data_IF_705012972120
#
_entry.id   IF_705012972120
#
_cell.length_a   1.000
_cell.length_b   1.000
_cell.length_c   1.000
_cell.angle_alpha   90.00
_cell.angle_beta   90.00
_cell.angle_gamma   90.00
#
_symmetry.space_group_name_H-M   'P 1'
#
loop_
_entity.id
_entity.type
_entity.pdbx_description
1 polymer ?
#
# COMPACT_ATOMS: atom_id res chain seq x y z
N UNK A 1 61.27 57.29 39.03
CA UNK A 1 60.89 57.29 40.54
C UNK A 1 60.75 56.25 41.18
N UNK A 2 61.41 55.46 41.82
CA UNK A 2 61.60 54.15 42.75
C UNK A 2 60.16 53.58 43.65
N UNK A 3 60.41 52.66 44.03
CA UNK A 3 60.00 51.67 43.95
C UNK A 3 58.87 51.04 45.21
N UNK A 4 58.07 50.67 45.20
CA UNK A 4 57.88 49.84 46.52
C UNK A 4 57.70 48.50 46.53
N UNK A 5 58.04 47.75 47.54
CA UNK A 5 58.32 46.60 47.53
C UNK A 5 56.69 45.99 48.56
N UNK A 6 56.88 44.48 48.13
CA UNK A 6 56.83 43.15 48.67
C UNK A 6 55.64 42.49 49.48
N UNK A 7 55.61 41.78 49.54
CA UNK A 7 55.93 40.57 50.73
C UNK A 7 55.33 38.86 49.82
N UNK A 8 56.25 38.18 49.99
CA UNK A 8 56.28 36.92 49.81
C UNK A 8 55.72 36.25 51.11
N UNK A 9 54.59 35.73 50.77
CA UNK A 9 53.26 34.73 51.37
C UNK A 9 53.57 33.45 50.92
N UNK A 10 54.29 32.16 51.68
CA UNK A 10 54.58 31.10 51.41
C UNK A 10 52.93 30.33 51.83
N UNK A 11 52.37 29.88 50.78
CA UNK A 11 50.96 29.14 50.99
C UNK A 11 51.49 27.35 50.85
N UNK A 12 50.90 26.96 51.56
CA UNK A 12 51.10 25.55 51.55
C UNK A 12 50.37 24.57 50.83
N UNK A 13 51.21 23.70 49.83
CA UNK A 13 50.43 22.90 48.55
C UNK A 13 49.95 21.51 49.88
N UNK A 14 49.20 21.84 49.31
CA UNK A 14 47.94 20.58 49.55
C UNK A 14 47.79 19.59 48.64
N UNK A 15 48.89 18.42 47.95
CA UNK A 15 48.49 17.50 46.91
C UNK A 15 47.34 16.59 47.24
N UNK A 16 45.99 17.12 46.46
CA UNK A 16 45.23 16.42 46.16
C UNK A 16 44.87 15.31 44.93
N UNK A 17 45.53 14.35 45.51
CA UNK A 17 45.09 12.79 44.65
C UNK A 17 43.98 12.57 44.15
N UNK A 18 43.45 12.91 43.12
CA UNK A 18 42.44 12.62 42.44
C UNK A 18 42.76 11.19 41.92
N UNK A 19 42.08 10.13 42.33
CA UNK A 19 42.09 9.32 41.47
C UNK A 19 41.05 8.66 40.83
N UNK A 20 41.69 8.96 40.06
CA UNK A 20 40.69 8.79 38.42
C UNK A 20 40.15 7.10 37.85
N UNK A 21 39.02 6.55 38.69
CA UNK A 21 38.55 5.71 38.04
C UNK A 21 38.12 5.46 36.73
N UNK A 22 38.67 4.67 36.04
CA UNK A 22 38.09 4.51 34.77
C UNK A 22 37.10 3.66 34.85
N UNK A 23 35.97 3.76 34.89
CA UNK A 23 35.01 2.38 34.61
C UNK A 23 34.88 2.60 32.98
N UNK A 24 35.36 1.53 32.52
CA UNK A 24 35.04 0.78 31.27
C UNK A 24 33.69 0.13 31.21
N UNK A 25 32.71 0.78 30.96
CA UNK A 25 31.67 0.62 30.36
C UNK A 25 32.15 0.00 28.90
N UNK A 26 31.74 -1.07 29.30
CA UNK A 26 31.48 -2.33 28.28
C UNK A 26 30.25 -2.46 27.58
N UNK A 27 30.62 -1.47 26.59
CA UNK A 27 29.11 -1.53 25.42
C UNK A 27 29.53 -2.75 25.14
N UNK A 28 28.20 -3.83 25.51
CA UNK A 28 28.22 -5.00 24.72
C UNK A 28 27.23 -4.58 23.28
N UNK A 29 28.14 -4.72 22.48
CA UNK A 29 27.92 -4.93 20.74
C UNK A 29 26.86 -5.95 20.74
N UNK A 30 25.73 -5.56 20.95
CA UNK A 30 24.64 -6.80 20.58
C UNK A 30 24.88 -7.20 19.00
N UNK A 31 25.06 -7.72 18.75
CA UNK A 31 25.34 -8.61 17.03
C UNK A 31 23.73 -8.21 16.45
N UNK A 32 23.42 -7.15 15.77
CA UNK A 32 21.74 -7.50 15.29
C UNK A 32 22.41 -8.51 14.15
N UNK A 33 21.39 -9.96 14.59
CA UNK A 33 21.26 -10.54 13.96
C UNK A 33 20.83 -10.35 12.50
N UNK A 34 21.21 -10.09 11.34
CA UNK A 34 20.48 -10.07 10.57
C UNK A 34 19.30 -10.88 10.25
N UNK A 35 18.20 -9.96 10.47
CA UNK A 35 17.15 -11.09 10.00
C UNK A 35 17.02 -11.82 8.57
N UNK A 36 16.27 -13.04 8.67
CA UNK A 36 16.86 -13.79 7.04
C UNK A 36 15.96 -12.91 5.92
N UNK A 37 17.14 -12.65 5.35
CA UNK A 37 16.00 -12.08 4.01
C UNK A 37 14.72 -12.78 3.63
N UNK A 38 14.40 -11.74 3.81
CA UNK A 38 12.75 -12.63 3.41
C UNK A 38 12.85 -13.05 1.62
N UNK A 39 13.07 -14.19 1.86
CA UNK A 39 12.93 -14.66 0.66
C UNK A 39 11.11 -14.45 -0.25
N UNK A 40 11.42 -13.20 -0.62
CA UNK A 40 10.36 -12.11 -1.70
C UNK A 40 9.40 -13.08 -2.31
N UNK A 41 8.42 -13.42 -1.44
CA UNK A 41 7.31 -13.62 -1.88
C UNK A 41 6.56 -12.51 -3.18
N UNK A 42 7.22 -13.32 -4.50
CA UNK A 42 6.49 -12.14 -5.58
C UNK A 42 5.38 -11.46 -5.11
N UNK A 43 5.47 -10.11 -5.35
CA UNK A 43 3.88 -9.70 -5.21
C UNK A 43 3.05 -10.34 -6.13
N UNK A 44 2.20 -10.45 -5.60
CA UNK A 44 0.83 -10.84 -6.38
C UNK A 44 -0.04 -9.84 -6.71
N UNK A 45 0.14 -9.71 -7.71
CA UNK A 45 -0.42 -8.69 -8.52
C UNK A 45 -2.54 -9.15 -9.07
N UNK A 46 -2.99 -7.69 -8.53
CA UNK A 46 -4.50 -7.98 -8.68
C UNK A 46 -4.54 -7.21 -10.09
N UNK A 47 -5.56 -7.62 -11.02
CA UNK A 47 -6.35 -6.30 -11.66
C UNK A 47 -6.21 -4.71 -11.52
N UNK A 48 -5.49 -3.70 -12.35
CA UNK A 48 -5.80 -2.97 -11.72
C UNK A 48 -6.69 -1.38 -11.88
N UNK A 49 -8.07 -2.52 -11.59
CA UNK A 49 -9.11 -2.17 -11.80
C UNK A 49 -9.80 -2.39 -10.68
N UNK A 50 -11.47 -1.69 -10.48
CA UNK A 50 -11.97 -1.85 -9.37
C UNK A 50 -12.47 -3.41 -9.33
N UNK A 51 -13.38 -3.60 -8.40
CA UNK A 51 -13.90 -5.31 -7.90
C UNK A 51 -14.96 -5.68 -9.24
N UNK A 52 -14.99 -6.67 -9.34
CA UNK A 52 -16.21 -6.76 -10.48
C UNK A 52 -15.88 -6.64 -12.20
N UNK A 53 -14.97 -5.68 -11.87
CA UNK A 53 -14.65 -5.47 -13.72
C UNK A 53 -14.06 -6.26 -14.19
N UNK A 54 -14.46 -6.43 -15.70
CA UNK A 54 -13.78 -7.29 -16.38
C UNK A 54 -13.10 -6.49 -17.95
N UNK A 55 -11.74 -7.04 -17.99
CA UNK A 55 -11.08 -6.14 -19.40
C UNK A 55 -10.28 -7.17 -19.71
N UNK A 56 -9.81 -6.95 -21.26
CA UNK A 56 -8.73 -7.66 -21.67
C UNK A 56 -7.89 -7.30 -21.75
N UNK A 57 -6.71 -8.73 -21.10
CA UNK A 57 -5.55 -8.13 -21.12
C UNK A 57 -4.77 -8.60 -22.11
N UNK A 58 -4.43 -7.86 -23.30
CA UNK A 58 -3.90 -8.03 -24.75
C UNK A 58 -2.35 -7.82 -24.04
N UNK A 59 -1.43 -9.19 -24.71
CA UNK A 59 0.05 -9.33 -25.03
C UNK A 59 0.48 -9.65 -26.08
N UNK A 60 0.31 -9.09 -27.14
CA UNK A 60 -0.06 -9.65 -28.64
C UNK A 60 1.72 -8.71 -28.89
N UNK A 61 2.05 -9.93 -29.22
CA UNK A 61 3.02 -9.50 -30.79
C UNK A 61 3.11 -9.30 -32.23
N UNK A 62 3.71 -8.98 -32.95
CA UNK A 62 4.12 -7.95 -32.70
C UNK A 62 2.82 -6.18 -32.81
N UNK A 63 3.55 -5.18 -32.13
CA UNK A 63 2.63 -4.61 -31.66
C UNK A 63 2.95 -3.58 -30.40
N UNK A 64 3.49 -4.09 -29.51
CA UNK A 64 3.64 -3.85 -28.10
C UNK A 64 5.21 -3.55 -28.01
N UNK A 65 5.04 -1.85 -26.96
CA UNK A 65 6.95 -1.59 -27.13
C UNK A 65 6.65 -1.45 -25.83
N UNK A 66 7.61 -1.88 -24.58
CA UNK A 66 8.11 -2.73 -24.74
C UNK A 66 7.21 -4.03 -24.73
N UNK A 67 7.69 -5.09 -25.87
CA UNK A 67 7.68 -6.63 -25.70
C UNK A 67 7.53 -7.13 -23.80
N UNK A 68 5.83 -7.89 -23.73
CA UNK A 68 5.75 -8.70 -23.04
C UNK A 68 4.64 -7.74 -21.73
N UNK A 69 4.48 -6.18 -22.45
CA UNK A 69 3.80 -5.28 -21.41
C UNK A 69 1.93 -5.59 -21.72
N UNK A 70 1.07 -5.50 -20.83
CA UNK A 70 -0.57 -5.51 -20.98
C UNK A 70 -0.94 -4.50 -21.47
N UNK A 71 -2.00 -4.16 -22.76
CA UNK A 71 -2.77 -3.04 -23.19
C UNK A 71 -3.99 -3.88 -22.43
N UNK A 72 -4.55 -3.19 -21.38
CA UNK A 72 -5.92 -3.78 -21.27
C UNK A 72 -6.54 -2.61 -21.81
N UNK A 73 -7.48 -3.38 -22.40
CA UNK A 73 -8.73 -2.90 -23.46
C UNK A 73 -10.33 -3.37 -23.16
N UNK A 74 -11.32 -2.50 -23.59
CA UNK A 74 -12.79 -2.79 -23.30
C UNK A 74 -13.11 -4.35 -23.57
N UNK A 75 -13.87 -4.83 -22.66
CA UNK A 75 -14.37 -6.34 -22.78
C UNK A 75 -16.10 -5.64 -22.53
N UNK A 76 -16.46 -6.39 -23.90
CA UNK A 76 -18.13 -6.25 -23.70
C UNK A 76 -18.41 -4.75 -23.72
N UNK A 77 -19.63 -5.02 -23.16
CA UNK A 77 -20.07 -3.41 -23.04
C UNK A 77 -19.25 -2.19 -21.57
N UNK A 78 -17.97 -2.88 -20.83
CA UNK A 78 -17.54 -2.43 -20.16
C UNK A 78 -16.51 -1.51 -20.54
N UNK A 79 -16.86 -0.12 -21.14
CA UNK A 79 -15.89 1.42 -21.33
C UNK A 79 -14.81 1.21 -20.76
N UNK A 80 -13.64 1.08 -20.58
CA UNK A 80 -11.93 1.16 -20.34
C UNK A 80 -12.06 2.63 -20.07
N UNK A 81 -12.10 3.77 -21.14
CA UNK A 81 -11.90 5.28 -20.94
C UNK A 81 -12.47 5.78 -19.90
N UNK A 82 -11.75 6.52 -18.98
CA UNK A 82 -11.82 6.78 -17.90
C UNK A 82 -12.35 6.00 -16.39
N UNK A 83 -12.11 4.72 -16.63
CA UNK A 83 -12.11 3.57 -15.28
C UNK A 83 -11.07 4.13 -14.45
N UNK A 84 -11.40 4.29 -13.66
CA UNK A 84 -10.33 4.24 -12.12
C UNK A 84 -9.29 3.21 -12.28
N UNK A 85 -7.66 3.75 -12.26
CA UNK A 85 -6.76 2.93 -12.46
C UNK A 85 -6.51 2.40 -10.73
N UNK A 86 -5.94 1.40 -10.23
CA UNK A 86 -5.44 1.30 -8.68
C UNK A 86 -4.64 0.47 -8.96
N UNK A 87 -3.15 0.37 -8.08
CA UNK A 87 -2.20 -0.38 -7.82
C UNK A 87 -2.62 -1.71 -7.48
N UNK A 88 -1.67 -2.51 -8.35
CA UNK A 88 -1.92 -3.79 -8.49
C UNK A 88 -1.24 -4.88 -7.66
N UNK A 89 -0.44 -4.08 -6.48
CA UNK A 89 -0.02 -4.65 -5.24
C UNK A 89 0.99 -3.31 -4.09
N UNK A 90 1.14 -3.43 -3.12
CA UNK A 90 1.20 -2.67 -2.61
C UNK A 90 2.91 -1.89 -2.87
N UNK A 91 3.42 -0.88 -2.27
CA UNK A 91 4.71 -0.35 -2.82
C UNK A 91 4.87 0.82 -2.79
N UNK A 92 5.92 2.13 -3.40
CA UNK A 92 5.79 3.53 -3.68
C UNK A 92 5.70 3.77 -4.90
N UNK A 93 4.65 4.69 -4.86
CA UNK A 93 4.12 5.00 -6.29
C UNK A 93 5.09 6.87 -6.62
N UNK A 94 5.47 6.60 -7.86
CA UNK A 94 6.37 7.75 -8.35
C UNK A 94 5.45 8.59 -9.41
N UNK A 95 5.52 9.54 -9.64
CA UNK A 95 4.91 10.23 -10.78
C UNK A 95 5.25 11.03 -11.81
N UNK A 96 4.78 10.76 -12.99
CA UNK A 96 6.02 11.47 -14.21
C UNK A 96 4.76 11.72 -15.01
N UNK A 97 5.05 12.41 -16.28
CA UNK A 97 4.75 12.37 -16.83
C UNK A 97 5.89 12.66 -18.53
N UNK A 98 5.31 12.14 -19.79
CA UNK A 98 6.51 12.43 -20.84
C UNK A 98 5.79 13.61 -21.77
N UNK A 99 4.65 14.01 -21.53
CA UNK A 99 4.15 14.83 -22.61
C UNK A 99 5.35 16.31 -22.57
N UNK A 100 5.49 16.92 -23.40
CA UNK A 100 6.11 17.92 -23.76
C UNK A 100 5.06 18.64 -24.29
N UNK A 101 4.29 18.68 -25.33
CA UNK A 101 3.00 18.98 -25.33
C UNK A 101 1.27 18.02 -25.40
N UNK A 102 0.47 19.14 -25.46
CA UNK A 102 -1.06 18.09 -25.59
C UNK A 102 -0.76 17.61 -27.28
N UNK A 103 -1.31 16.30 -26.59
CA UNK A 103 -1.16 15.51 -28.24
C UNK A 103 -0.02 14.80 -28.51
N UNK A 104 1.28 14.51 -28.07
CA UNK A 104 2.33 13.80 -28.08
C UNK A 104 2.32 12.65 -28.16
N UNK A 105 2.70 11.95 -29.56
CA UNK A 105 2.42 10.45 -30.12
C UNK A 105 3.17 9.79 -29.94
N UNK A 106 3.77 9.13 -30.06
CA UNK A 106 4.92 8.51 -30.55
C UNK A 106 4.94 6.46 -29.81
N UNK A 107 6.07 6.02 -30.18
CA UNK A 107 6.07 4.52 -29.90
C UNK A 107 6.77 4.06 -28.20
N UNK A 108 7.22 5.41 -27.98
CA UNK A 108 7.71 5.36 -26.44
C UNK A 108 7.22 6.75 -25.36
N UNK A 109 5.77 6.83 -26.06
CA UNK A 109 5.33 7.96 -25.26
C UNK A 109 4.30 7.30 -23.99
N UNK A 110 4.29 7.20 -23.34
CA UNK A 110 3.72 6.79 -22.04
C UNK A 110 2.89 8.06 -21.59
N UNK A 111 2.96 9.08 -22.14
CA UNK A 111 1.85 9.92 -21.64
C UNK A 111 2.18 10.44 -19.82
N UNK A 112 0.89 10.35 -19.52
CA UNK A 112 1.05 10.21 -17.77
C UNK A 112 1.22 9.11 -17.63
N UNK A 113 2.16 8.43 -16.41
CA UNK A 113 2.46 7.09 -16.28
C UNK A 113 2.82 7.25 -14.21
N UNK A 114 2.77 6.19 -14.34
CA UNK A 114 2.77 6.16 -12.40
C UNK A 114 3.91 4.59 -12.59
N UNK A 115 4.89 4.92 -11.76
CA UNK A 115 6.18 3.57 -11.42
C UNK A 115 5.48 3.17 -9.85
N UNK A 116 5.37 2.03 -9.86
CA UNK A 116 5.01 1.54 -8.30
C UNK A 116 6.40 0.80 -8.64
N UNK A 117 6.91 0.88 -6.97
CA UNK A 117 8.12 0.11 -6.61
C UNK A 117 7.58 -0.83 -5.28
N UNK A 118 8.09 -1.93 -5.62
CA UNK A 118 7.58 -3.07 -4.98
C UNK A 118 8.30 -3.35 -3.84
N UNK A 119 7.83 -3.82 -2.56
CA UNK A 119 9.03 -4.06 -1.69
C UNK A 119 9.99 -5.50 -1.66
N UNK A 120 9.96 -5.97 -2.56
CA UNK A 120 10.62 -7.67 -3.46
C UNK A 120 11.50 -6.23 -4.22
N UNK A 121 11.29 -5.14 -4.39
CA UNK A 121 12.12 -4.61 -5.44
C UNK A 121 12.12 -4.90 -6.97
N UNK A 122 10.65 -5.51 -7.01
CA UNK A 122 9.93 -5.44 -8.81
C UNK A 122 9.18 -3.85 -9.00
N UNK A 123 8.90 -3.80 -10.04
CA UNK A 123 8.10 -2.85 -10.12
C UNK A 123 6.87 -2.95 -10.84
N UNK A 124 5.99 -2.44 -11.10
CA UNK A 124 4.49 -1.76 -12.36
C UNK A 124 4.82 -0.34 -12.74
N UNK A 125 4.40 -0.45 -14.15
CA UNK A 125 4.13 0.85 -14.74
C UNK A 125 2.71 0.86 -14.97
N UNK A 126 1.99 1.65 -14.93
CA UNK A 126 0.95 2.19 -15.58
C UNK A 126 0.21 3.35 -16.31
N UNK A 127 0.59 3.08 -17.81
CA UNK A 127 0.94 5.17 -18.52
C UNK A 127 -0.43 5.06 -19.29
N UNK A 128 -0.59 6.06 -19.99
CA UNK A 128 -1.52 6.77 -20.87
C UNK A 128 -2.67 7.01 -20.24
N UNK A 129 -2.41 7.39 -18.71
CA UNK A 129 -3.35 8.23 -17.67
C UNK A 129 -4.33 9.12 -18.64
N UNK A 130 -5.68 9.37 -17.84
CA UNK A 130 -6.16 10.34 -18.01
C UNK A 130 -5.81 11.77 -16.89
N UNK A 131 -6.28 11.05 -15.61
CA UNK A 131 -5.63 11.88 -14.63
C UNK A 131 -5.00 10.91 -13.21
N UNK A 132 -4.00 11.70 -12.62
CA UNK A 132 -2.93 11.18 -11.59
C UNK A 132 -4.00 11.35 -10.42
N UNK A 133 -3.69 10.72 -9.24
CA UNK A 133 -4.22 10.86 -7.74
C UNK A 133 -2.93 12.48 -6.95
N UNK A 134 -1.59 12.23 -7.53
CA UNK A 134 -0.51 13.21 -7.76
C UNK A 134 0.44 13.87 -8.79
N UNK A 135 0.63 15.07 -8.68
CA UNK A 135 1.70 15.75 -9.96
C UNK A 135 2.67 15.43 -9.97
N UNK A 136 3.29 15.21 -11.65
CA UNK A 136 4.60 14.86 -11.76
C UNK A 136 5.48 14.91 -10.85
N UNK A 137 6.58 14.39 -10.36
CA UNK A 137 7.54 14.06 -9.76
C UNK A 137 7.54 13.88 -7.82
N UNK A 138 6.07 13.84 -7.83
CA UNK A 138 5.52 13.37 -6.21
C UNK A 138 6.17 12.14 -5.99
N UNK A 139 5.43 11.40 -4.89
CA UNK A 139 5.72 9.66 -4.36
C UNK A 139 4.79 9.92 -3.24
N UNK A 140 3.80 8.38 -3.37
CA UNK A 140 2.95 8.04 -2.36
C UNK A 140 2.83 6.91 -1.92
N UNK A 141 3.05 6.65 -0.93
CA UNK A 141 2.82 4.96 -0.18
C UNK A 141 1.68 4.70 -0.55
N UNK A 142 1.46 3.61 -1.68
CA UNK A 142 0.39 2.89 -1.95
C UNK A 142 -0.11 0.92 -1.62
N UNK A 143 -1.21 1.12 -0.82
CA UNK A 143 -1.85 -0.38 -0.85
C UNK A 143 -2.02 -1.00 -2.44
N UNK A 144 -1.95 -2.27 -2.18
CA UNK A 144 -2.77 -3.11 -3.44
C UNK A 144 -4.21 -2.66 -3.64
N UNK A 145 -4.91 -1.86 -4.52
CA UNK A 145 -6.41 -1.11 -4.24
C UNK A 145 -6.46 0.08 -4.45
N UNK A 146 -5.21 0.01 -4.07
CA UNK A 146 -5.14 2.00 -3.78
C UNK A 146 -5.59 3.08 -5.24
N UNK A 147 -6.54 3.37 -5.65
CA UNK A 147 -6.57 4.59 -6.66
C UNK A 147 -5.53 5.47 -7.04
N UNK A 148 -4.92 5.31 -7.84
CA UNK A 148 -3.85 5.88 -8.66
C UNK A 148 -3.91 6.78 -9.44
N UNK A 149 -4.75 6.66 -10.87
CA UNK A 149 -5.55 7.59 -11.68
C UNK A 149 -6.43 7.41 -12.44
N UNK A 150 -6.96 7.55 -13.81
CA UNK A 150 -7.84 7.18 -14.63
C UNK A 150 -7.63 6.76 -15.49
N UNK A 151 -7.83 5.79 -16.73
CA UNK A 151 -7.40 5.52 -17.77
C UNK A 151 -7.60 6.79 -18.98
N UNK A 152 -7.01 6.80 -20.02
CA UNK A 152 -6.83 7.99 -20.90
C UNK A 152 -6.10 7.62 -22.15
N UNK A 153 -5.72 8.28 -22.82
CA UNK A 153 -5.21 8.32 -24.32
C UNK A 153 -3.65 9.24 -24.07
N UNK A 154 -3.36 9.43 -23.37
CA UNK A 154 -2.62 10.31 -22.93
C UNK A 154 -1.14 9.90 -23.53
N UNK A 155 -0.37 10.54 -24.62
CA UNK A 155 0.66 10.08 -25.23
C UNK A 155 0.30 8.46 -26.19
N UNK A 156 -1.28 7.92 -26.74
CA UNK A 156 -1.49 7.21 -27.65
C UNK A 156 -2.49 7.95 -27.95
N UNK A 157 -3.58 7.37 -29.10
CA UNK A 157 -4.49 7.46 -30.32
C UNK A 157 -5.79 7.21 -29.42
N UNK A 158 -5.90 6.31 -28.96
CA UNK A 158 -6.90 5.32 -28.07
C UNK A 158 -6.62 5.00 -27.02
N UNK A 159 -8.02 5.02 -25.94
CA UNK A 159 -7.98 4.64 -24.64
C UNK A 159 -7.34 3.13 -24.15
N UNK A 160 -6.59 3.34 -23.53
CA UNK A 160 -6.35 2.13 -22.78
C UNK A 160 -5.13 2.47 -21.52
N UNK A 161 -5.04 1.48 -20.85
CA UNK A 161 -3.96 1.00 -20.11
C UNK A 161 -3.15 0.30 -20.66
N UNK A 162 -1.82 0.49 -20.48
CA UNK A 162 -1.06 0.40 -20.78
C UNK A 162 0.27 -0.16 -19.82
N UNK A 163 0.46 -1.65 -19.30
CA UNK A 163 0.73 -2.13 -17.85
C UNK A 163 2.09 -2.61 -18.16
N UNK A 164 2.82 -3.20 -17.09
CA UNK A 164 4.48 -3.67 -17.70
C UNK A 164 4.88 -4.13 -15.85
N UNK A 165 4.48 -5.45 -15.56
CA UNK A 165 5.98 -5.98 -14.76
C UNK A 165 7.12 -6.33 -14.86
N UNK A 166 7.64 -5.50 -13.85
CA UNK A 166 9.38 -5.19 -14.15
C UNK A 166 9.57 -6.19 -13.09
N UNK A 167 10.76 -6.50 -13.83
CA UNK A 167 11.76 -7.57 -13.07
C UNK A 167 12.56 -6.61 -12.10
N UNK A 168 13.44 -7.41 -10.97
CA UNK A 168 14.55 -6.42 -10.47
C UNK A 168 15.98 -6.28 -11.08
N UNK A 169 15.68 -6.84 -12.30
CA UNK A 169 17.04 -6.35 -12.80
C UNK A 169 16.80 -5.13 -14.18
N UNK A 170 15.20 -4.49 -13.98
CA UNK A 170 14.68 -3.71 -15.28
C UNK A 170 14.43 -3.68 -15.45
N UNK A 171 14.46 -5.15 -16.20
CA UNK A 171 13.61 -5.86 -17.76
C UNK A 171 12.18 -6.06 -17.47
N UNK A 172 11.54 -6.01 -18.56
CA UNK A 172 10.28 -6.28 -18.38
C UNK A 172 9.91 -7.88 -18.59
N UNK A 173 8.48 -8.33 -17.54
CA UNK A 173 8.56 -9.82 -17.56
C UNK A 173 7.74 -9.58 -18.81
N UNK A 174 8.03 -10.79 -19.37
CA UNK A 174 7.09 -11.49 -20.80
C UNK A 174 5.73 -12.30 -20.15
N UNK A 175 5.97 -12.08 -19.20
CA UNK A 175 4.90 -13.48 -19.05
C UNK A 175 4.35 -13.03 -17.69
N UNK A 176 3.65 -11.94 -17.87
CA UNK A 176 3.35 -10.68 -16.15
C UNK A 176 2.10 -11.85 -15.91
N UNK A 177 1.80 -12.11 -14.56
CA UNK A 177 1.15 -12.50 -14.05
C UNK A 177 0.13 -11.41 -13.17
N UNK A 178 -1.40 -11.66 -12.91
CA UNK A 178 -2.68 -10.56 -12.71
C UNK A 178 -3.78 -11.52 -12.54
N UNK A 179 -4.39 -11.31 -11.05
CA UNK A 179 -5.34 -12.47 -10.70
C UNK A 179 -5.07 -13.84 -10.34
N UNK A 180 -3.76 -14.38 -10.66
CA UNK A 180 -3.19 -15.58 -10.18
C UNK A 180 -3.38 -16.24 -12.05
N UNK A 181 -3.33 -15.18 -13.31
CA UNK A 181 -3.51 -15.16 -14.86
C UNK A 181 -2.29 -15.29 -15.24
N UNK A 182 -1.79 -16.74 -15.84
CA UNK A 182 -0.24 -15.54 -16.82
C UNK A 182 -0.85 -15.33 -17.76
N UNK A 183 -0.44 -13.95 -18.49
CA UNK A 183 -0.46 -13.49 -20.01
C UNK A 183 0.61 -13.49 -20.47
N UNK A 184 0.86 -14.55 -20.88
CA UNK A 184 2.14 -14.85 -22.41
C UNK A 184 2.25 -13.75 -23.71
N UNK A 185 3.19 -13.84 -23.72
CA UNK A 185 3.33 -13.48 -25.16
C UNK A 185 2.15 -14.24 -26.61
N UNK A 186 1.72 -13.31 -27.11
CA UNK A 186 0.27 -13.29 -28.07
C UNK A 186 -0.47 -14.03 -27.72
N UNK A 187 -0.80 -13.64 -26.64
CA UNK A 187 -1.88 -14.09 -25.34
C UNK A 187 -2.82 -12.68 -25.23
N UNK A 188 -4.04 -12.88 -25.05
CA UNK A 188 -5.11 -12.29 -24.57
C UNK A 188 -6.55 -13.23 -23.38
N UNK A 189 -6.46 -12.00 -22.58
CA UNK A 189 -7.35 -12.94 -21.96
C UNK A 189 -8.00 -12.11 -21.03
N UNK A 190 -9.22 -11.94 -20.97
CA UNK A 190 -10.92 -11.39 -20.24
C UNK A 190 -10.64 -12.33 -18.76
N UNK A 191 -10.32 -10.95 -17.98
CA UNK A 191 -9.79 -10.70 -16.18
C UNK A 191 -10.62 -10.12 -15.91
N UNK A 192 -11.08 -10.49 -14.87
CA UNK A 192 -12.07 -10.02 -13.79
C UNK A 192 -11.25 -9.80 -12.47
N UNK A 193 -11.69 -8.78 -12.41
CA UNK A 193 -11.16 -7.69 -10.92
C UNK A 193 -11.43 -8.19 -9.85
N UNK A 194 -10.11 -8.60 -8.91
CA UNK A 194 -10.50 -8.88 -7.73
C UNK A 194 -9.94 -7.61 -6.59
N UNK A 195 -9.37 -6.51 -7.32
CA UNK A 195 -8.64 -5.79 -6.31
C UNK A 195 -9.76 -4.52 -6.18
N UNK A 196 -9.51 -4.32 -4.53
CA UNK A 196 -10.31 -3.54 -3.57
C UNK A 196 -11.77 -4.01 -4.06
N UNK A 197 -11.62 -5.46 -4.02
CA UNK A 197 -13.25 -6.02 -3.33
C UNK A 197 -13.58 -5.57 -1.91
N UNK A 198 -13.14 -4.37 -1.23
CA UNK A 198 -13.29 -3.82 0.04
C UNK A 198 -14.78 -3.26 -0.01
N UNK A 199 -16.12 -3.72 -1.18
CA UNK A 199 -16.95 -2.58 -1.00
C UNK A 199 -16.94 -1.81 -2.39
N UNK A 200 -17.96 -2.64 -3.30
CA UNK A 200 -18.13 -1.81 -4.53
C UNK A 200 -18.38 -0.67 -4.80
N UNK A 201 -17.14 0.26 -5.35
CA UNK A 201 -17.07 2.13 -5.30
C UNK A 201 -17.07 2.79 -3.47
N UNK A 202 -16.34 2.30 -2.89
CA UNK A 202 -15.55 2.63 -2.02
C UNK A 202 -14.26 3.24 -2.29
N UNK A 203 -14.26 4.31 -2.26
CA UNK A 203 -13.23 5.03 -2.69
C UNK A 203 -11.83 4.96 -1.48
N UNK A 204 -11.96 3.87 -0.17
CA UNK A 204 -11.45 3.37 0.39
C UNK A 204 -10.80 1.56 0.76
N UNK A 205 -9.59 1.37 0.90
CA UNK A 205 -9.55 0.05 1.17
C UNK A 205 -8.82 -0.12 1.97
N UNK A 206 -8.98 -1.13 3.10
CA UNK A 206 -8.76 -1.87 4.29
C UNK A 206 -7.55 -1.22 4.59
N UNK A 207 -6.45 -1.76 4.13
CA UNK A 207 -4.90 -1.17 4.12
C UNK A 207 -4.82 0.74 4.37
N UNK A 208 -5.57 1.26 3.28
CA UNK A 208 -5.76 2.77 3.17
C UNK A 208 -6.59 3.28 5.10
N UNK A 209 -7.42 2.63 5.15
CA UNK A 209 -7.68 2.79 6.48
C UNK A 209 -7.38 2.33 7.64
N UNK A 210 -6.69 0.90 7.62
CA UNK A 210 -5.70 0.56 8.68
C UNK A 210 -4.23 1.06 9.04
N UNK A 211 -3.74 1.67 7.90
CA UNK A 211 -2.45 2.26 7.43
C UNK A 211 -1.22 1.41 6.86
N UNK A 212 -0.67 1.84 6.89
CA UNK A 212 1.04 1.08 6.20
C UNK A 212 1.82 -0.41 6.84
N UNK A 213 1.89 -1.15 5.90
CA UNK A 213 2.25 -2.43 7.06
C UNK A 213 1.30 -3.12 7.60
N UNK A 214 -0.40 -2.91 7.20
CA UNK A 214 -1.10 -3.75 7.92
C UNK A 214 -1.25 -4.84 6.59
N UNK A 215 -1.63 -5.93 6.99
CA UNK A 215 -2.34 -6.90 5.51
C UNK A 215 -3.61 -7.57 6.36
N UNK A 216 -4.68 -7.87 5.38
CA UNK A 216 -5.41 -8.34 5.54
C UNK A 216 -5.54 -10.11 5.61
N UNK A 217 -5.92 -10.24 6.72
CA UNK A 217 -6.00 -11.60 7.90
C UNK A 217 -7.65 -12.42 7.49
N UNK A 218 -8.27 -11.65 7.79
CA UNK A 218 -9.97 -12.47 7.63
C UNK A 218 -10.58 -11.09 7.18
N UNK A 219 -12.24 -11.31 7.21
CA UNK A 219 -12.90 -10.94 6.37
C UNK A 219 -14.15 -11.34 6.39
N UNK A 220 -15.33 -10.56 6.79
CA UNK A 220 -16.72 -11.00 6.85
C UNK A 220 -17.76 -10.43 5.77
N UNK A 221 -18.24 -10.60 5.31
CA UNK A 221 -19.45 -9.79 3.99
C UNK A 221 -21.08 -9.27 5.07
N UNK A 222 -21.32 -8.41 4.72
CA UNK A 222 -22.46 -7.58 5.50
C UNK A 222 -23.61 -7.34 4.39
N UNK A 223 -24.46 -7.18 4.70
CA UNK A 223 -25.29 -6.30 3.70
C UNK A 223 -25.11 -4.98 3.32
N UNK A 224 -24.56 -4.52 2.05
CA UNK A 224 -23.84 -2.93 2.39
C UNK A 224 -22.83 -2.84 2.74
N UNK A 225 -22.17 -3.69 3.49
CA UNK A 225 -20.84 -3.91 3.23
C UNK A 225 -19.89 -4.95 3.63
N UNK A 226 -18.58 -4.65 4.36
CA UNK A 226 -17.57 -5.64 4.42
C UNK A 226 -16.77 -5.39 5.61
N UNK A 227 -16.51 -5.80 6.66
CA UNK A 227 -15.48 -6.30 7.83
C UNK A 227 -14.15 -6.54 7.24
N UNK A 228 -13.57 -5.97 8.23
CA UNK A 228 -12.11 -6.91 7.98
C UNK A 228 -11.35 -6.63 9.15
N UNK A 229 -10.21 -7.73 9.16
CA UNK A 229 -9.44 -7.95 10.25
C UNK A 229 -7.71 -8.01 9.16
N UNK A 230 -6.93 -6.90 10.07
CA UNK A 230 -6.10 -6.79 9.39
C UNK A 230 -4.99 -7.24 10.59
N UNK A 231 -3.78 -7.58 10.28
CA UNK A 231 -2.25 -7.34 11.31
C UNK A 231 -1.20 -6.80 10.36
N UNK A 232 -0.48 -6.45 11.50
CA UNK A 232 0.74 -5.28 10.71
C UNK A 232 2.15 -6.45 12.08
N UNK A 233 2.53 -7.05 11.76
CA UNK A 233 3.93 -8.32 12.05
C UNK A 233 4.76 -7.75 12.35
N UNK A 234 5.11 -6.46 12.03
CA UNK A 234 6.32 -5.55 12.16
C UNK A 234 6.39 -4.87 13.69
N UNK A 235 4.76 -4.28 14.04
CA UNK A 235 4.56 -4.19 15.45
C UNK A 235 3.39 -4.68 16.35
N UNK A 236 2.98 -6.14 15.92
CA UNK A 236 2.23 -7.00 16.77
C UNK A 236 0.78 -6.12 16.99
N UNK A 237 0.02 -5.26 16.15
CA UNK A 237 -1.27 -4.56 16.07
C UNK A 237 -2.30 -5.44 15.19
N UNK A 238 -3.22 -5.78 15.55
CA UNK A 238 -4.24 -5.78 15.14
C UNK A 238 -5.25 -4.99 14.53
N UNK A 239 -6.11 -4.56 13.38
CA UNK A 239 -7.22 -3.34 13.13
C UNK A 239 -8.45 -3.56 12.52
N UNK A 240 -9.25 -3.73 13.05
CA UNK A 240 -10.43 -3.74 12.36
C UNK A 240 -11.09 -2.45 11.51
N UNK A 241 -11.37 -2.59 10.73
CA UNK A 241 -12.42 -1.62 9.86
C UNK A 241 -13.49 -2.18 9.20
N UNK A 242 -14.65 -1.66 9.30
CA UNK A 242 -16.22 -1.52 8.61
C UNK A 242 -16.14 -1.02 6.86
N UNK A 243 -15.65 -1.27 6.15
CA UNK A 243 -16.38 -0.61 4.61
C UNK A 243 -17.73 -0.87 4.09
N UNK A 244 -17.99 -0.04 4.14
CA UNK A 244 -19.48 0.66 3.50
C UNK A 244 -19.31 0.12 1.51
N UNK A 245 -20.47 -0.60 0.87
CA UNK A 245 -20.61 -1.01 0.00
C UNK A 245 -21.71 -0.63 -1.33
N UNK A 246 -22.74 0.06 -0.08
CA UNK A 246 -23.72 1.06 -0.46
C UNK A 246 -23.99 2.09 0.21
N UNK A 247 -25.11 3.26 -0.02
CA UNK A 247 -25.00 4.58 0.12
C UNK A 247 -24.03 5.20 0.60
N UNK A 248 -22.73 4.98 -0.26
CA UNK A 248 -21.24 5.52 -0.04
C UNK A 248 -21.97 7.27 -0.41
N UNK A 249 -20.81 7.64 0.54
CA UNK A 249 -20.75 9.43 0.45
C UNK A 249 -22.65 10.05 1.37
N UNK A 250 -23.14 8.82 1.58
CA UNK A 250 -24.45 9.59 2.53
C UNK A 250 -24.08 8.69 3.96
N UNK A 251 -24.17 9.54 4.95
CA UNK A 251 -23.72 9.31 6.45
C UNK A 251 -25.35 8.38 6.77
N UNK A 252 -24.34 7.60 7.27
CA UNK A 252 -25.68 5.92 7.88
C UNK A 252 -24.85 5.23 8.75
N UNK A 253 -25.27 4.74 9.78
CA UNK A 253 -24.83 3.98 11.07
C UNK A 253 -23.70 2.89 10.17
N UNK A 254 -22.80 3.12 10.94
CA UNK A 254 -21.66 1.84 10.58
C UNK A 254 -20.93 1.44 12.13
N UNK A 255 -20.54 0.50 12.20
CA UNK A 255 -19.58 0.11 12.95
C UNK A 255 -18.32 -0.88 13.11
N UNK A 256 -17.41 -0.95 13.81
CA UNK A 256 -16.35 -1.84 14.13
C UNK A 256 -15.75 -1.91 14.77
N UNK A 257 -15.42 -3.15 15.63
CA UNK A 257 -14.76 -3.12 16.89
C UNK A 257 -13.08 -4.00 17.27
N UNK A 258 -12.73 -4.43 17.99
CA UNK A 258 -11.51 -5.04 18.06
C UNK A 258 -11.84 -5.50 19.83
N UNK A 259 -11.61 -6.78 20.18
CA UNK A 259 -11.62 -7.46 21.51
C UNK A 259 -10.10 -8.56 21.36
N UNK A 260 -9.05 -8.16 22.09
CA UNK A 260 -8.38 -8.95 22.70
C UNK A 260 -8.78 -9.83 23.83
N UNK A 261 -8.44 -11.25 23.55
CA UNK A 261 -8.93 -12.44 24.48
C UNK A 261 -8.36 -11.65 26.16
N UNK A 262 -9.19 -11.38 27.08
CA UNK A 262 -8.73 -11.13 28.75
C UNK A 262 -9.01 -9.91 28.53
N UNK A 263 -8.98 -9.02 27.10
CA UNK A 263 -9.12 -7.24 27.18
C UNK A 263 -10.75 -6.80 26.91
N UNK A 264 -10.91 -5.45 27.38
CA UNK A 264 -12.50 -4.77 26.90
C UNK A 264 -12.32 -4.52 25.28
N UNK A 265 -13.33 -4.97 24.97
CA UNK A 265 -13.53 -4.12 23.90
C UNK A 265 -12.99 -2.98 23.51
N UNK A 266 -12.92 -2.69 22.32
CA UNK A 266 -13.05 -1.34 21.47
C UNK A 266 -13.90 -1.18 20.57
N UNK A 267 -14.51 -0.33 20.41
CA UNK A 267 -15.24 -0.16 19.54
C UNK A 267 -15.79 1.59 18.87
N UNK A 268 -15.31 1.66 17.63
CA UNK A 268 -15.73 2.83 16.65
C UNK A 268 -17.07 2.44 16.30
N UNK A 269 -17.84 3.32 16.41
CA UNK A 269 -19.74 3.22 16.05
C UNK A 269 -20.27 4.91 15.72
N UNK A 270 -20.97 4.87 14.81
CA UNK A 270 -21.18 6.39 14.32
C UNK A 270 -22.18 6.16 13.00
N UNK A 271 -22.17 7.54 12.41
CA UNK A 271 -23.03 7.58 11.23
C UNK A 271 -21.65 8.05 9.97
N UNK A 272 -21.38 6.88 9.29
CA UNK A 272 -20.46 7.25 8.38
C UNK A 272 -20.88 7.47 6.67
N UNK A 273 -19.82 8.34 5.98
CA UNK A 273 -20.31 8.09 4.79
C UNK A 273 -19.60 6.99 3.98
N UNK A 274 -18.58 6.43 4.51
CA UNK A 274 -17.98 5.15 3.93
C UNK A 274 -16.95 4.18 4.72
N UNK A 275 -16.64 4.48 6.03
CA UNK A 275 -16.44 3.25 6.76
C UNK A 275 -16.33 3.91 8.02
N UNK A 276 -16.45 2.72 9.25
CA UNK A 276 -16.32 2.88 10.61
C UNK A 276 -14.82 2.14 10.58
N UNK A 277 -14.21 2.39 11.74
CA UNK A 277 -12.67 2.45 12.27
C UNK A 277 -11.53 3.37 11.75
N UNK A 278 -10.21 2.98 11.59
CA UNK A 278 -9.50 1.84 12.30
C UNK A 278 -9.70 1.60 13.03
N UNK A 279 -9.84 0.64 14.39
CA UNK A 279 -10.17 -0.09 15.41
C UNK A 279 -8.35 -0.72 15.71
N UNK A 280 -7.57 -0.13 16.34
CA UNK A 280 -6.20 -0.93 16.63
C UNK A 280 -5.82 -1.76 18.16
N UNK A 281 -5.53 -2.63 18.04
CA UNK A 281 -4.95 -3.03 19.43
C UNK A 281 -3.84 -3.97 18.81
N UNK A 282 -2.99 -3.62 20.24
CA UNK A 282 -1.72 -4.81 19.95
C UNK A 282 -1.89 -5.73 20.61
N UNK A 283 -1.79 -6.95 20.01
CA UNK A 283 -2.21 -8.46 21.00
C UNK A 283 -1.39 -9.20 19.90
N UNK A 284 -0.11 -9.23 20.12
CA UNK A 284 0.78 -10.46 19.56
C UNK A 284 0.47 -11.93 20.50
N UNK A 285 0.13 -12.90 19.75
CA UNK A 285 0.28 -14.26 20.26
C UNK A 285 -0.93 -14.20 20.96
N UNK A 286 -1.77 -13.44 21.12
CA UNK A 286 -2.97 -13.45 21.81
C UNK A 286 -4.51 -13.43 20.56
N UNK A 287 -5.30 -14.54 21.01
CA UNK A 287 -6.48 -14.30 20.24
C UNK A 287 -7.19 -12.96 20.58
N UNK A 288 -8.24 -12.79 18.78
CA UNK A 288 -8.58 -11.65 19.13
C UNK A 288 -10.43 -11.92 18.54
N UNK A 289 -11.14 -11.30 19.13
CA UNK A 289 -12.38 -10.99 18.70
C UNK A 289 -12.68 -9.71 17.97
N UNK A 290 -13.65 -9.71 16.73
CA UNK A 290 -13.67 -8.62 15.62
C UNK A 290 -15.03 -8.95 15.40
N UNK A 291 -15.10 -7.36 14.35
CA UNK A 291 -16.62 -7.39 13.98
C UNK A 291 -16.95 -6.25 13.67
N UNK A 292 -18.26 -5.83 13.01
CA UNK A 292 -18.47 -4.67 13.00
C UNK A 292 -20.13 -5.05 12.40
N UNK A 293 -20.68 -3.48 11.72
CA UNK A 293 -22.32 -3.38 11.18
C UNK A 293 -22.48 -2.40 10.42
N UNK A 294 -22.48 -2.50 9.32
CA UNK A 294 -23.59 -1.51 8.09
C UNK A 294 -25.42 -1.66 8.54
N UNK A 295 -25.69 -0.84 9.00
CA UNK A 295 -27.50 -0.21 9.19
C UNK A 295 -27.31 -1.60 9.86
N UNK A 296 -28.59 -2.63 10.15
CA UNK A 296 -29.12 -3.92 10.94
C UNK A 296 -28.11 -4.98 10.46
N UNK A 297 -27.24 -5.17 9.43
CA UNK A 297 -26.23 -6.04 9.25
C UNK A 297 -25.26 -5.91 10.12
N UNK A 298 -24.87 -7.29 10.77
CA UNK A 298 -23.64 -7.19 11.71
C UNK A 298 -23.11 -8.58 11.61
N UNK A 299 -22.06 -8.55 11.62
CA UNK A 299 -21.14 -9.94 11.92
C UNK A 299 -20.06 -9.55 13.62
N UNK A 300 -19.71 -10.85 14.18
CA UNK A 300 -19.22 -10.62 15.58
C UNK A 300 -18.32 -12.19 15.13
N UNK A 301 -17.18 -12.19 15.34
CA UNK A 301 -16.46 -13.69 14.99
C UNK A 301 -16.14 -14.16 16.87
N UNK A 302 -15.95 -15.43 16.87
CA UNK A 302 -15.16 -16.03 17.76
C UNK A 302 -14.11 -15.19 18.11
N UNK A 303 -13.42 -15.54 19.27
CA UNK A 303 -11.92 -15.34 19.60
C UNK A 303 -11.34 -16.50 18.68
N UNK A 304 -10.07 -15.93 17.82
CA UNK A 304 -9.32 -16.81 16.44
C UNK A 304 -8.31 -15.90 16.71
N UNK A 305 -7.63 -16.41 15.63
CA UNK A 305 -6.07 -15.31 15.20
C UNK A 305 -5.66 -15.32 16.33
N UNK A 306 -5.04 -16.43 17.00
CA UNK A 306 -4.05 -16.72 18.44
C UNK A 306 -2.64 -16.42 18.49
N UNK A 307 -2.30 -16.21 17.24
CA UNK A 307 -0.65 -16.09 16.78
C UNK A 307 -0.13 -17.25 15.96
#
# INVERSE_FOLDING_TARGET
MTPSRGKILKGLFAVLTVALTFGFTSTSSQAQTAEPADIGIMAAHKSPFNCGKVFDANNWTPGHNPSGSIDWQTHGSDAIAGETVRATASGTARFYTTLAAAGDIGIMAYGNYIVVTHGDGTKTRYAHLATMVRSPGASLAVGQGTAIGTVGNSGTSAAHLHYEQITTAGGIDTSPTVEGITVSLGQERAITSTNACGGAGNPYTPQEVCGTGYVIVDQAALTGGTVYLLYNSGNGNNCVTTLKSTSLGTASPVSAFLEPQGSTRTTDTGSYTYYAGPVRRTAPGVCVKWGGSVGSSSYTSPFEHCG
#
